data_IF_553630293757
#
_entry.id   IF_553630293757
#
_cell.length_a   1.000
_cell.length_b   1.000
_cell.length_c   1.000
_cell.angle_alpha   90.00
_cell.angle_beta   90.00
_cell.angle_gamma   90.00
#
_symmetry.space_group_name_H-M   'P 1'
#
loop_
_entity.id
_entity.type
_entity.pdbx_description
1 polymer ?
#
# COMPACT_ATOMS: atom_id res chain seq x y z
N UNK A 1 16.51 53.24 62.02
CA UNK A 1 15.76 54.42 61.40
C UNK A 1 15.60 53.58 59.85
N UNK A 2 14.17 52.96 60.04
CA UNK A 2 13.99 52.62 58.45
C UNK A 2 13.56 53.56 57.49
N UNK A 3 14.30 53.45 56.01
CA UNK A 3 14.12 53.94 55.15
C UNK A 3 13.01 54.30 54.77
N UNK A 4 11.87 55.14 54.68
CA UNK A 4 10.84 55.03 53.84
C UNK A 4 10.77 55.21 52.96
N UNK A 5 10.16 54.10 51.66
CA UNK A 5 10.52 54.66 50.21
C UNK A 5 9.85 55.54 50.14
N UNK A 6 10.55 56.05 48.76
CA UNK A 6 10.12 57.62 48.52
C UNK A 6 9.23 57.14 47.09
N UNK A 7 7.76 57.79 47.90
CA UNK A 7 6.55 57.90 46.97
C UNK A 7 7.38 58.05 45.34
N UNK A 8 7.01 57.11 44.38
CA UNK A 8 6.99 57.37 43.18
C UNK A 8 6.94 58.58 42.47
N UNK A 9 7.68 58.99 41.42
CA UNK A 9 7.45 60.04 41.18
C UNK A 9 6.20 59.83 39.58
N UNK A 10 5.43 61.28 39.49
CA UNK A 10 4.25 61.13 38.85
C UNK A 10 5.18 60.97 37.20
N UNK A 11 6.15 61.02 36.84
CA UNK A 11 6.60 60.92 35.72
C UNK A 11 7.57 59.40 35.62
N UNK A 12 7.91 58.77 36.96
CA UNK A 12 8.29 57.06 36.83
C UNK A 12 6.62 56.22 36.61
N UNK A 13 5.57 56.76 37.16
CA UNK A 13 4.50 56.32 37.35
C UNK A 13 4.10 55.94 35.92
N UNK A 14 4.31 57.50 35.01
CA UNK A 14 4.02 57.14 33.68
C UNK A 14 4.89 56.37 32.44
N UNK A 15 6.00 55.86 33.12
CA UNK A 15 6.99 55.78 31.87
C UNK A 15 6.66 54.28 32.58
N UNK A 16 6.47 53.56 33.75
CA UNK A 16 6.00 52.53 33.93
C UNK A 16 4.74 51.53 33.12
N UNK A 17 3.65 52.66 33.34
CA UNK A 17 2.50 52.12 32.46
C UNK A 17 2.97 52.43 31.19
N UNK A 18 3.60 52.93 30.38
CA UNK A 18 3.60 52.76 29.23
C UNK A 18 4.52 51.83 28.42
N UNK A 19 5.34 51.37 29.68
CA UNK A 19 6.43 50.10 29.41
C UNK A 19 5.53 48.88 29.93
N UNK A 20 4.26 48.88 30.39
CA UNK A 20 3.68 47.54 31.01
C UNK A 20 2.65 47.82 29.61
N UNK A 21 2.48 48.81 29.01
CA UNK A 21 0.97 48.95 27.58
C UNK A 21 2.18 47.98 26.51
N UNK A 22 3.33 48.71 26.37
CA UNK A 22 3.84 48.52 25.49
C UNK A 22 4.46 46.90 25.72
N UNK A 23 4.81 46.29 26.74
CA UNK A 23 4.18 44.74 26.88
C UNK A 23 3.50 43.66 26.84
N UNK A 24 2.48 44.23 26.80
CA UNK A 24 1.22 43.51 27.03
C UNK A 24 1.01 43.46 25.34
N UNK A 25 1.14 44.62 24.64
CA UNK A 25 0.61 44.97 23.56
C UNK A 25 1.75 43.58 22.65
N UNK A 26 3.17 44.14 22.91
CA UNK A 26 4.00 43.15 22.04
C UNK A 26 3.41 41.20 22.61
N UNK A 27 2.93 41.00 23.71
CA UNK A 27 2.77 39.60 24.41
C UNK A 27 1.38 39.09 22.90
N UNK A 28 0.90 40.36 23.29
CA UNK A 28 -0.73 40.16 22.36
C UNK A 28 -0.54 39.90 21.00
N UNK A 29 0.44 40.77 19.76
CA UNK A 29 0.89 40.72 18.70
C UNK A 29 1.79 39.32 18.72
N UNK A 30 2.58 38.68 19.67
CA UNK A 30 3.68 37.15 19.48
C UNK A 30 2.55 36.25 20.14
N UNK A 31 1.25 36.40 20.57
CA UNK A 31 0.51 35.22 20.32
C UNK A 31 -0.83 35.42 19.74
N UNK A 32 -0.99 36.54 19.19
CA UNK A 32 -1.88 36.69 17.83
C UNK A 32 -1.42 35.78 16.45
N UNK A 33 -0.12 36.25 16.20
CA UNK A 33 0.25 35.57 15.12
C UNK A 33 0.57 34.08 14.89
N UNK A 34 1.16 32.91 15.62
CA UNK A 34 0.49 31.84 15.81
C UNK A 34 -0.78 31.07 15.81
N UNK A 35 -1.94 31.97 16.71
CA UNK A 35 -3.35 31.76 16.41
C UNK A 35 -3.73 31.84 15.13
N UNK A 36 -3.21 32.94 14.09
CA UNK A 36 -3.23 33.24 12.97
C UNK A 36 -2.90 31.77 12.01
N UNK A 37 -1.83 31.56 12.42
CA UNK A 37 -1.16 30.25 11.62
C UNK A 37 -2.00 29.34 11.63
N UNK A 38 -2.42 29.06 12.67
CA UNK A 38 -3.08 27.72 13.38
C UNK A 38 -4.86 27.76 12.87
N UNK A 39 -5.20 29.17 12.63
CA UNK A 39 -6.39 29.10 11.79
C UNK A 39 -6.36 28.93 10.44
N UNK A 40 -5.36 29.55 9.64
CA UNK A 40 -4.95 29.10 8.64
C UNK A 40 -5.13 27.69 7.92
N UNK A 41 -4.22 26.74 8.95
CA UNK A 41 -3.90 25.56 8.82
C UNK A 41 -5.32 24.61 8.95
N UNK A 42 -6.26 25.08 10.06
CA UNK A 42 -7.27 24.07 10.15
C UNK A 42 -8.26 24.41 9.05
N UNK A 43 -8.21 26.11 8.63
CA UNK A 43 -9.17 26.26 7.45
C UNK A 43 -8.66 25.58 6.01
N UNK A 44 -7.30 25.42 5.82
CA UNK A 44 -6.57 24.49 4.81
C UNK A 44 -7.13 23.38 5.20
N UNK A 45 -7.02 22.39 6.14
CA UNK A 45 -7.26 21.10 6.51
C UNK A 45 -8.81 21.06 6.25
N UNK A 46 -9.62 22.10 6.49
CA UNK A 46 -10.97 21.76 6.16
C UNK A 46 -11.89 21.75 4.84
N UNK A 47 -10.45 22.85 4.24
CA UNK A 47 -10.45 22.57 2.79
C UNK A 47 -10.49 21.33 1.87
N UNK A 48 -9.35 20.91 2.63
CA UNK A 48 -8.82 19.27 1.70
C UNK A 48 -9.32 18.40 2.19
N UNK A 49 -10.12 18.41 3.63
CA UNK A 49 -11.15 17.57 3.81
C UNK A 49 -12.60 17.38 3.11
N UNK A 50 -13.00 19.04 2.70
CA UNK A 50 -13.90 18.52 1.69
C UNK A 50 -13.55 18.22 0.21
N UNK A 51 -12.63 18.90 0.03
CA UNK A 51 -12.24 18.35 -1.46
C UNK A 51 -12.30 16.67 -1.43
N UNK A 52 -11.42 16.17 -0.48
CA UNK A 52 -11.51 14.57 -0.36
C UNK A 52 -12.89 13.64 -0.34
N UNK A 53 -13.15 14.44 0.25
CA UNK A 53 -14.99 13.64 0.16
C UNK A 53 -15.90 14.11 -0.84
N UNK A 54 -15.88 15.22 -1.34
CA UNK A 54 -16.48 15.58 -2.73
C UNK A 54 -16.07 14.65 -3.82
N UNK A 55 -14.23 14.07 -3.89
CA UNK A 55 -14.36 13.55 -4.87
C UNK A 55 -14.48 11.94 -4.80
N UNK A 56 -13.85 11.63 -3.44
CA UNK A 56 -14.62 10.13 -2.78
C UNK A 56 -15.69 9.80 -3.31
N UNK A 57 -17.12 10.68 -2.51
CA UNK A 57 -18.49 10.60 -2.71
C UNK A 57 -18.89 10.71 -4.34
N UNK A 58 -18.26 11.96 -5.24
CA UNK A 58 -18.34 11.91 -6.44
C UNK A 58 -18.06 10.61 -7.57
N UNK A 59 -17.10 9.84 -6.96
CA UNK A 59 -16.75 8.39 -7.97
C UNK A 59 -18.06 7.69 -7.83
N UNK A 60 -18.78 7.12 -9.28
CA UNK A 60 -19.86 6.35 -9.44
C UNK A 60 -19.12 5.05 -9.93
N UNK A 61 -19.06 3.62 -9.31
CA UNK A 61 -18.58 2.53 -9.85
C UNK A 61 -19.40 2.09 -10.60
N UNK A 62 -20.68 2.16 -10.58
CA UNK A 62 -21.76 1.29 -11.18
C UNK A 62 -22.05 1.19 -13.00
N UNK A 63 -20.98 2.45 -13.42
CA UNK A 63 -20.72 2.13 -14.69
C UNK A 63 -19.89 0.86 -15.16
N UNK A 64 -19.49 0.59 -14.34
CA UNK A 64 -18.22 -0.57 -14.58
C UNK A 64 -18.99 -1.83 -14.46
N UNK A 65 -20.35 -2.21 -13.74
CA UNK A 65 -20.76 -2.66 -13.11
C UNK A 65 -21.46 -3.65 -14.46
N UNK A 66 -21.77 -4.49 -14.89
CA UNK A 66 -22.17 -5.47 -15.89
C UNK A 66 -23.34 -6.37 -14.71
N UNK A 67 -24.26 -5.66 -14.99
CA UNK A 67 -25.88 -6.29 -14.49
C UNK A 67 -26.32 -7.91 -14.67
N UNK A 68 -25.85 -8.24 -15.90
CA UNK A 68 -26.25 -9.69 -16.48
C UNK A 68 -25.37 -10.58 -15.42
N UNK A 69 -23.97 -10.20 -15.79
CA UNK A 69 -22.89 -11.35 -14.97
C UNK A 69 -22.70 -10.69 -13.87
N UNK A 70 -23.67 -9.82 -13.13
CA UNK A 70 -23.23 -9.40 -11.69
C UNK A 70 -21.60 -9.15 -11.32
N UNK A 71 -20.72 -8.63 -12.66
CA UNK A 71 -19.19 -8.43 -12.17
C UNK A 71 -18.83 -7.08 -12.42
N UNK A 72 -17.59 -6.54 -12.09
CA UNK A 72 -16.81 -5.30 -12.57
C UNK A 72 -16.17 -5.99 -14.27
N UNK A 73 -16.26 -5.01 -15.38
CA UNK A 73 -15.49 -5.32 -16.40
C UNK A 73 -14.37 -4.92 -15.58
N UNK A 74 -13.22 -4.99 -16.54
CA UNK A 74 -12.01 -4.67 -15.91
C UNK A 74 -11.61 -3.06 -16.07
N UNK A 75 -12.44 -2.09 -17.07
CA UNK A 75 -12.17 -0.98 -18.34
C UNK A 75 -13.26 -0.82 -19.15
N UNK A 76 -13.14 1.00 -19.07
CA UNK A 76 -14.55 0.84 -20.31
C UNK A 76 -13.64 2.23 -21.24
N UNK A 77 -13.75 2.08 -22.30
CA UNK A 77 -13.16 2.74 -23.68
C UNK A 77 -14.17 3.82 -23.36
N UNK A 78 -13.23 4.94 -23.33
CA UNK A 78 -13.62 5.99 -23.13
C UNK A 78 -14.31 6.79 -25.15
N UNK A 79 -13.27 6.60 -25.37
CA UNK A 79 -13.43 6.53 -26.85
C UNK A 79 -14.82 5.79 -27.78
N UNK A 80 -14.85 4.69 -27.84
CA UNK A 80 -15.71 3.83 -28.38
C UNK A 80 -17.09 3.84 -27.12
N UNK A 81 -17.08 4.22 -26.21
CA UNK A 81 -18.06 4.27 -25.26
C UNK A 81 -18.38 2.98 -24.68
N UNK A 82 -17.49 1.97 -24.45
CA UNK A 82 -17.84 0.61 -24.09
C UNK A 82 -17.28 0.09 -22.96
N UNK A 83 -17.73 -1.12 -22.36
CA UNK A 83 -17.14 -1.65 -21.47
C UNK A 83 -16.19 -2.54 -22.58
N UNK A 84 -14.85 -3.20 -21.21
CA UNK A 84 -14.47 -4.17 -21.66
C UNK A 84 -15.33 -5.36 -21.74
N UNK A 85 -14.66 -6.99 -22.76
CA UNK A 85 -15.16 -7.59 -22.15
C UNK A 85 -14.30 -8.71 -21.56
N UNK A 86 -13.49 -8.26 -20.64
CA UNK A 86 -12.62 -8.97 -19.40
C UNK A 86 -13.48 -8.72 -18.05
N UNK A 87 -13.54 -9.51 -16.76
CA UNK A 87 -14.29 -9.05 -15.88
C UNK A 87 -13.10 -9.47 -14.87
N UNK A 88 -13.47 -8.80 -13.62
CA UNK A 88 -12.78 -9.29 -12.17
C UNK A 88 -14.07 -9.97 -11.58
N UNK A 89 -13.58 -11.18 -11.62
CA UNK A 89 -14.24 -12.66 -11.38
C UNK A 89 -13.59 -13.47 -9.78
N UNK A 90 -12.34 -13.16 -9.72
CA UNK A 90 -12.09 -13.93 -8.67
C UNK A 90 -12.00 -13.22 -7.36
N UNK A 91 -12.27 -13.87 -5.82
CA UNK A 91 -12.05 -13.84 -4.34
C UNK A 91 -10.90 -13.33 -4.21
N UNK A 92 -9.64 -13.93 -5.18
CA UNK A 92 -8.52 -13.99 -4.33
C UNK A 92 -8.15 -12.99 -5.66
N UNK A 93 -7.89 -11.56 -5.64
CA UNK A 93 -7.53 -10.41 -6.42
C UNK A 93 -7.57 -9.22 -5.26
N UNK A 94 -6.68 -8.24 -5.74
CA UNK A 94 -6.58 -7.25 -5.28
C UNK A 94 -7.94 -6.32 -5.31
N UNK A 95 -9.05 -6.69 -6.80
CA UNK A 95 -10.09 -5.83 -7.36
C UNK A 95 -11.33 -6.20 -6.55
N UNK A 96 -11.28 -6.95 -5.74
CA UNK A 96 -11.95 -7.06 -4.25
C UNK A 96 -12.08 -6.19 -3.52
N UNK A 97 -11.16 -5.34 -3.35
CA UNK A 97 -11.64 -4.20 -2.69
C UNK A 97 -12.46 -3.26 -3.31
N UNK A 98 -12.16 -2.95 -4.30
CA UNK A 98 -13.05 -1.72 -5.37
C UNK A 98 -14.30 -2.50 -5.66
N UNK A 99 -14.61 -4.13 -5.29
CA UNK A 99 -16.14 -4.70 -5.27
C UNK A 99 -16.38 -4.79 -3.61
N UNK A 100 -15.64 -4.71 -2.65
CA UNK A 100 -16.09 -4.17 -1.23
C UNK A 100 -16.52 -2.79 -0.95
N UNK A 101 -16.27 -2.04 -2.04
CA UNK A 101 -16.23 -0.39 -1.31
C UNK A 101 -17.52 -0.32 -2.28
N UNK A 102 -17.38 -0.65 -3.37
CA UNK A 102 -18.64 -0.44 -3.68
C UNK A 102 -19.90 -0.78 -3.43
N UNK A 103 -20.19 -1.98 -2.98
CA UNK A 103 -21.42 -2.55 -2.31
C UNK A 103 -21.44 -1.31 -1.39
N UNK A 104 -20.40 -1.26 0.00
CA UNK A 104 -20.51 -0.52 1.35
C UNK A 104 -21.14 1.16 0.49
N UNK A 105 -21.08 1.30 -0.60
CA UNK A 105 -21.63 2.29 -0.63
C UNK A 105 -22.86 2.36 -1.82
N UNK A 106 -23.17 1.63 -2.14
CA UNK A 106 -24.32 1.20 -2.39
C UNK A 106 -24.70 1.32 -3.83
N UNK A 107 -22.92 1.36 -4.81
CA UNK A 107 -23.32 1.74 -5.84
C UNK A 107 -23.38 0.33 -6.76
N UNK A 108 -23.26 -0.62 -6.11
CA UNK A 108 -23.68 -2.27 -6.74
C UNK A 108 -24.33 -3.52 -5.32
N UNK A 109 -25.32 -4.45 -5.75
CA UNK A 109 -25.82 -5.05 -5.00
C UNK A 109 -24.82 -6.33 -4.47
N UNK A 110 -25.56 -6.85 -3.33
CA UNK A 110 -24.62 -7.16 -2.43
C UNK A 110 -24.49 -8.40 -2.89
N UNK A 111 -25.02 -9.24 -4.02
CA UNK A 111 -24.64 -10.50 -5.26
C UNK A 111 -23.34 -10.74 -5.43
N UNK A 112 -23.15 -9.22 -6.16
CA UNK A 112 -21.78 -8.98 -6.60
C UNK A 112 -20.79 -9.99 -5.78
N UNK A 113 -20.68 -9.73 -4.57
CA UNK A 113 -19.94 -10.70 -4.11
C UNK A 113 -19.71 -12.08 -3.83
N UNK A 114 -20.88 -12.10 -3.95
CA UNK A 114 -21.17 -13.66 -4.24
C UNK A 114 -20.86 -14.11 -5.62
N UNK A 115 -20.85 -13.52 -6.06
CA UNK A 115 -20.94 -13.88 -7.80
C UNK A 115 -19.51 -13.94 -8.02
N UNK A 116 -18.35 -13.93 -6.88
CA UNK A 116 -17.00 -13.43 -7.41
C UNK A 116 -16.31 -15.12 -7.17
N UNK A 117 -15.89 -15.68 -8.06
CA UNK A 117 -14.95 -16.97 -8.16
C UNK A 117 -14.28 -17.31 -7.23
N UNK A 118 -14.30 -18.41 -6.58
CA UNK A 118 -13.48 -19.34 -5.40
C UNK A 118 -12.93 -20.55 -5.48
N UNK A 119 -12.55 -20.37 -7.02
CA UNK A 119 -11.44 -21.53 -7.04
C UNK A 119 -10.51 -21.70 -6.14
N UNK A 120 -10.42 -22.85 -5.84
CA UNK A 120 -9.46 -23.35 -4.58
C UNK A 120 -8.95 -24.51 -5.14
N UNK A 121 -7.97 -24.92 -4.11
CA UNK A 121 -6.74 -25.95 -4.10
C UNK A 121 -6.32 -26.54 -2.71
N UNK A 122 -5.81 -27.74 -2.96
CA UNK A 122 -4.98 -27.99 -1.77
C UNK A 122 -2.96 -28.37 -1.98
N UNK A 123 -2.40 -26.75 -1.25
CA UNK A 123 -1.18 -26.69 -2.06
C UNK A 123 -0.48 -27.21 -0.46
N UNK A 124 0.80 -28.06 -0.53
CA UNK A 124 1.41 -28.42 0.71
C UNK A 124 0.29 -28.79 1.70
N UNK A 125 -0.49 -29.19 1.60
CA UNK A 125 -1.35 -29.95 3.05
C UNK A 125 -2.08 -28.65 3.38
N UNK A 126 -2.30 -27.47 2.68
CA UNK A 126 -3.16 -26.55 3.03
C UNK A 126 -4.46 -26.22 1.40
N UNK A 127 -5.63 -25.58 1.85
CA UNK A 127 -6.92 -25.39 1.27
C UNK A 127 -6.38 -23.84 0.95
N UNK A 128 -6.22 -23.47 -0.11
CA UNK A 128 -5.88 -21.66 -0.79
C UNK A 128 -6.96 -21.68 -1.55
N UNK A 129 -7.61 -20.31 -1.85
CA UNK A 129 -7.94 -19.97 -2.91
C UNK A 129 -7.08 -19.71 -4.12
N UNK A 130 -7.42 -19.87 -5.38
CA UNK A 130 -6.43 -19.79 -6.06
C UNK A 130 -6.66 -18.20 -7.10
N UNK A 131 -6.13 -17.58 -7.76
CA UNK A 131 -5.84 -16.03 -8.10
C UNK A 131 -5.53 -16.02 -9.51
N UNK A 132 -5.28 -15.21 -10.26
CA UNK A 132 -5.40 -15.00 -11.87
C UNK A 132 -3.84 -15.77 -12.22
N UNK A 133 -2.96 -14.92 -11.72
CA UNK A 133 -1.34 -14.60 -11.45
C UNK A 133 -0.60 -15.52 -10.25
N UNK A 134 -1.32 -15.62 -9.62
CA UNK A 134 -0.68 -16.09 -8.52
C UNK A 134 0.56 -15.04 -7.46
N UNK A 135 0.06 -13.82 -7.58
CA UNK A 135 1.67 -12.99 -7.14
C UNK A 135 0.60 -13.24 -5.72
N UNK A 136 1.31 -12.07 -5.19
CA UNK A 136 1.58 -12.23 -3.27
C UNK A 136 0.23 -10.87 -3.60
N UNK A 137 0.69 -9.89 -4.27
CA UNK A 137 -0.24 -8.50 -4.22
C UNK A 137 -1.59 -8.92 -3.84
N UNK A 138 -2.06 -10.02 -4.89
CA UNK A 138 -3.16 -10.25 -5.87
C UNK A 138 -3.98 -10.55 -3.53
N UNK A 139 -3.45 -11.24 -3.05
CA UNK A 139 -3.47 -11.66 -1.76
C UNK A 139 -3.56 -10.55 -0.88
N UNK A 140 -2.60 -10.01 -0.64
CA UNK A 140 -2.42 -8.96 0.55
C UNK A 140 -2.19 -7.73 0.15
N UNK A 141 -2.67 -7.15 -0.90
CA UNK A 141 -2.87 -5.57 -1.16
C UNK A 141 -3.89 -5.44 -0.66
N UNK A 142 -5.30 -5.70 -0.86
CA UNK A 142 -6.57 -5.62 -0.19
C UNK A 142 -6.21 -5.72 1.65
N UNK A 143 -5.55 -6.09 2.19
CA UNK A 143 -5.16 -5.96 3.79
C UNK A 143 -4.61 -4.31 4.38
N UNK A 144 -3.86 -4.02 3.19
CA UNK A 144 -3.65 -2.68 3.29
C UNK A 144 -4.87 -1.85 3.87
N UNK A 145 -6.14 -2.32 3.78
CA UNK A 145 -7.24 -0.71 3.71
C UNK A 145 -8.17 -1.86 4.60
N UNK A 146 -7.99 -3.18 4.52
CA UNK A 146 -9.32 -4.04 5.60
C UNK A 146 -8.62 -5.09 6.25
N UNK A 147 -8.87 -5.03 7.44
CA UNK A 147 -9.10 -5.90 8.24
C UNK A 147 -9.19 -7.60 7.84
N UNK A 148 -8.43 -8.51 8.59
CA UNK A 148 -8.35 -9.71 8.78
C UNK A 148 -9.11 -10.49 9.63
N UNK A 149 -10.07 -11.48 8.90
CA UNK A 149 -11.25 -12.24 10.11
C UNK A 149 -10.85 -13.37 10.13
N UNK A 150 -10.44 -13.81 11.72
CA UNK A 150 -9.97 -15.01 11.87
C UNK A 150 -10.81 -16.23 11.83
N UNK A 151 -10.49 -17.33 11.08
CA UNK A 151 -11.62 -18.33 10.71
C UNK A 151 -12.23 -18.10 9.17
N UNK A 152 -12.07 -17.06 8.70
CA UNK A 152 -12.06 -16.84 7.22
C UNK A 152 -11.83 -17.43 6.27
N UNK A 153 -12.41 -17.80 5.46
CA UNK A 153 -12.20 -18.19 4.04
C UNK A 153 -10.46 -17.85 3.40
N UNK A 154 -10.74 -16.16 3.54
CA UNK A 154 -9.77 -15.06 3.02
C UNK A 154 -8.50 -15.19 4.26
N UNK A 155 -8.48 -15.42 4.98
CA UNK A 155 -7.28 -15.73 6.29
C UNK A 155 -6.64 -17.04 5.83
N UNK A 156 -7.29 -18.46 5.55
CA UNK A 156 -6.66 -19.46 5.29
C UNK A 156 -5.90 -19.21 3.91
N UNK A 157 -6.83 -18.54 3.05
CA UNK A 157 -6.18 -18.26 1.68
C UNK A 157 -4.71 -17.34 1.45
N UNK A 158 -4.61 -16.22 2.80
CA UNK A 158 -3.33 -15.37 2.89
C UNK A 158 -2.10 -16.14 3.41
N UNK A 159 -2.72 -17.36 4.48
CA UNK A 159 -1.54 -18.07 5.63
C UNK A 159 -0.91 -19.30 4.38
N UNK A 160 -1.68 -19.73 3.75
CA UNK A 160 -1.91 -20.46 2.24
C UNK A 160 -0.81 -20.16 1.03
N UNK A 161 -1.35 -19.11 0.96
CA UNK A 161 -0.41 -18.31 -0.53
C UNK A 161 1.16 -17.77 0.23
N UNK A 162 1.17 -17.25 1.79
CA UNK A 162 2.48 -17.04 1.82
C UNK A 162 3.19 -18.06 2.55
N UNK A 163 2.78 -18.82 2.64
CA UNK A 163 3.42 -20.31 3.35
C UNK A 163 3.70 -20.81 1.80
N UNK A 164 3.14 -20.73 0.61
CA UNK A 164 3.28 -21.37 -0.40
C UNK A 164 4.71 -20.66 -1.32
N UNK A 165 4.78 -19.11 -1.20
CA UNK A 165 5.83 -18.43 -1.64
C UNK A 165 7.42 -18.32 -0.52
N UNK A 166 6.86 -19.07 0.25
CA UNK A 166 7.92 -19.11 1.01
C UNK A 166 8.57 -20.74 1.13
N UNK A 167 7.84 -21.65 0.69
CA UNK A 167 7.72 -22.70 0.15
C UNK A 167 8.89 -22.62 -1.10
N UNK A 168 8.16 -22.27 -1.76
CA UNK A 168 8.83 -21.95 -2.89
C UNK A 168 9.91 -21.49 -3.63
N UNK A 169 9.86 -20.06 -2.79
CA UNK A 169 11.67 -19.46 -2.22
C UNK A 169 12.66 -20.40 -1.84
N UNK A 170 12.41 -21.20 -0.81
CA UNK A 170 13.45 -22.26 -0.30
C UNK A 170 13.71 -22.96 -1.72
N UNK A 171 12.09 -23.93 -2.22
CA UNK A 171 12.67 -24.70 -3.57
C UNK A 171 13.93 -24.60 -4.15
N UNK A 172 14.00 -23.16 -4.76
CA UNK A 172 14.50 -22.65 -5.36
C UNK A 172 15.68 -22.25 -5.25
N UNK A 173 15.92 -21.71 -3.76
CA UNK A 173 16.96 -21.20 -2.80
C UNK A 173 17.42 -19.90 -3.84
N UNK A 174 16.27 -19.56 -3.00
CA UNK A 174 16.26 -17.99 -3.40
C UNK A 174 15.55 -17.02 -2.42
N UNK A 175 15.67 -15.49 -1.89
CA UNK A 175 14.57 -14.73 -1.27
C UNK A 175 13.16 -15.18 -2.03
N UNK A 176 12.02 -14.93 -1.24
CA UNK A 176 10.39 -15.04 -1.58
C UNK A 176 9.95 -14.06 -1.68
N UNK A 177 8.70 -13.77 -1.99
CA UNK A 177 8.16 -12.49 -2.30
C UNK A 177 7.55 -12.32 -3.92
N UNK A 178 7.22 -13.31 -4.60
CA UNK A 178 6.79 -13.14 -5.91
C UNK A 178 5.55 -12.20 -6.58
N UNK A 179 5.72 -11.05 -7.38
CA UNK A 179 4.29 -10.28 -7.16
C UNK A 179 4.36 -9.76 -8.74
N UNK A 180 3.46 -8.87 -9.08
CA UNK A 180 3.89 -7.71 -10.49
C UNK A 180 5.32 -6.97 -10.04
N UNK A 181 5.73 -6.82 -10.96
CA UNK A 181 7.51 -6.19 -10.80
C UNK A 181 8.51 -5.67 -12.38
N UNK A 182 8.84 -5.30 -12.26
CA UNK A 182 9.84 -4.71 -12.90
C UNK A 182 10.72 -6.04 -13.22
N UNK A 183 11.61 -6.31 -14.40
CA UNK A 183 12.21 -7.39 -14.67
C UNK A 183 13.40 -6.82 -15.52
N UNK A 184 14.39 -7.90 -15.72
CA UNK A 184 15.26 -7.10 -16.45
C UNK A 184 15.66 -7.64 -18.33
N UNK A 185 13.95 -7.78 -18.60
CA UNK A 185 14.36 -7.32 -20.07
C UNK A 185 13.76 -5.72 -20.02
N UNK A 186 14.30 -5.09 -21.27
CA UNK A 186 14.69 -3.90 -21.87
C UNK A 186 13.73 -3.77 -23.09
N UNK A 187 13.66 -2.47 -23.09
CA UNK A 187 12.96 -2.06 -24.29
C UNK A 187 14.00 -1.05 -25.26
N UNK A 188 13.17 -1.17 -26.17
CA UNK A 188 14.52 0.16 -27.19
C UNK A 188 14.97 1.24 -26.81
N UNK A 189 14.38 1.68 -25.75
CA UNK A 189 14.46 2.65 -25.05
C UNK A 189 15.44 2.30 -23.53
N UNK A 190 15.60 1.13 -23.43
CA UNK A 190 16.62 0.98 -22.04
C UNK A 190 15.41 0.93 -21.22
N UNK A 191 14.80 0.89 -21.15
CA UNK A 191 13.44 0.47 -19.96
C UNK A 191 13.19 -0.59 -18.99
N UNK A 192 13.16 -0.88 -17.86
CA UNK A 192 12.88 -2.42 -17.40
C UNK A 192 11.52 -2.62 -18.15
N UNK A 193 11.20 -3.48 -18.03
CA UNK A 193 9.50 -4.01 -18.59
C UNK A 193 9.04 -4.19 -17.37
N UNK A 194 7.96 -4.52 -17.57
CA UNK A 194 6.82 -4.65 -15.95
C UNK A 194 5.81 -5.65 -16.27
N UNK A 195 5.64 -6.98 -15.44
CA UNK A 195 4.21 -7.53 -15.81
C UNK A 195 3.76 -8.29 -14.13
N UNK A 196 2.69 -9.35 -14.19
CA UNK A 196 2.82 -9.88 -13.16
C UNK A 196 3.49 -11.72 -13.50
N UNK A 197 4.33 -11.55 -12.15
CA UNK A 197 4.43 -12.58 -11.51
C UNK A 197 4.09 -13.32 -10.62
N UNK A 198 4.32 -15.17 -10.36
CA UNK A 198 3.63 -15.22 -9.17
C UNK A 198 3.67 -17.46 -9.59
N UNK A 199 3.67 -17.98 -8.21
CA UNK A 199 4.01 -19.06 -8.11
C UNK A 199 3.00 -19.95 -7.89
N UNK A 200 4.11 -21.11 -9.19
CA UNK A 200 3.35 -22.57 -9.58
C UNK A 200 2.65 -23.05 -8.27
N UNK A 201 1.04 -23.10 -8.40
CA UNK A 201 0.12 -24.03 -8.19
C UNK A 201 -1.25 -22.88 -7.31
N UNK A 202 -0.72 -21.47 -7.24
CA UNK A 202 -1.53 -20.49 -6.73
C UNK A 202 -2.51 -19.42 -7.51
N UNK A 203 -1.70 -19.62 -8.91
CA UNK A 203 -2.31 -18.79 -10.36
C UNK A 203 -3.03 -19.82 -11.13
N UNK A 204 -3.82 -19.41 -12.23
CA UNK A 204 -4.40 -20.63 -13.02
C UNK A 204 -3.82 -20.40 -14.40
N UNK A 205 -2.75 -19.05 -14.58
CA UNK A 205 -2.17 -18.80 -15.46
C UNK A 205 -1.58 -19.31 -15.75
N UNK A 206 -0.82 -19.80 -16.90
CA UNK A 206 -0.04 -21.07 -17.12
C UNK A 206 1.77 -20.83 -17.24
N UNK A 207 2.80 -21.42 -17.24
CA UNK A 207 4.09 -21.05 -17.43
C UNK A 207 4.23 -20.14 -16.07
N UNK A 208 3.91 -19.95 -15.01
CA UNK A 208 4.36 -19.26 -14.14
C UNK A 208 5.50 -19.72 -13.50
N UNK A 209 5.88 -21.14 -13.50
CA UNK A 209 7.20 -21.54 -13.40
C UNK A 209 8.60 -20.68 -13.88
N UNK A 210 8.33 -20.64 -15.00
CA UNK A 210 9.35 -19.89 -16.04
C UNK A 210 10.12 -18.88 -15.48
N UNK A 211 9.26 -17.84 -14.97
CA UNK A 211 9.85 -16.47 -14.56
C UNK A 211 9.81 -16.55 -12.87
N UNK A 212 11.53 -16.25 -12.40
CA UNK A 212 11.47 -16.28 -11.23
C UNK A 212 11.86 -14.54 -10.64
N UNK A 213 10.63 -13.70 -10.15
CA UNK A 213 11.26 -12.72 -10.17
C UNK A 213 10.60 -12.09 -8.76
N UNK A 214 11.60 -11.73 -7.78
CA UNK A 214 11.31 -11.44 -6.44
C UNK A 214 11.27 -9.74 -6.12
N UNK A 215 10.39 -9.38 -5.72
CA UNK A 215 9.73 -7.59 -5.45
C UNK A 215 9.61 -7.75 -3.67
N UNK A 216 11.04 -6.99 -3.21
CA UNK A 216 10.51 -6.61 -1.43
C UNK A 216 9.54 -6.63 -1.15
N UNK A 217 8.67 -5.59 -1.81
CA UNK A 217 7.46 -4.91 -0.95
C UNK A 217 6.02 -6.20 -1.06
N UNK A 218 6.30 -7.51 -1.76
CA UNK A 218 5.55 -8.71 -1.56
C UNK A 218 5.69 -9.38 0.20
N UNK A 219 6.89 -8.73 0.70
CA UNK A 219 7.73 -9.44 1.78
C UNK A 219 6.67 -8.58 2.59
N UNK A 220 7.12 -7.36 2.77
CA UNK A 220 6.24 -5.92 3.12
C UNK A 220 4.66 -6.22 3.86
N UNK A 221 3.85 -6.23 2.65
CA UNK A 221 2.73 -7.12 2.59
C UNK A 221 2.15 -8.40 3.16
N UNK A 222 3.24 -9.19 3.31
CA UNK A 222 3.03 -10.27 4.51
C UNK A 222 3.62 -10.30 5.94
N UNK A 223 3.58 -8.72 6.11
CA UNK A 223 3.81 -8.40 7.86
C UNK A 223 2.90 -8.62 8.94
N UNK A 224 1.47 -8.43 8.27
CA UNK A 224 0.12 -8.99 9.20
C UNK A 224 0.18 -10.76 9.21
N UNK A 225 1.07 -11.64 8.24
CA UNK A 225 0.43 -12.58 8.33
C UNK A 225 1.80 -13.28 8.53
N UNK A 226 3.11 -12.74 8.50
CA UNK A 226 4.09 -13.98 9.05
C UNK A 226 4.82 -12.60 8.77
N UNK A 227 5.15 -12.16 10.38
CA UNK A 227 6.10 -11.21 10.43
C UNK A 227 7.60 -11.20 10.55
N UNK A 228 7.38 -12.36 11.18
CA UNK A 228 9.10 -12.97 11.63
C UNK A 228 9.53 -13.44 10.57
N UNK A 229 8.88 -14.11 9.63
CA UNK A 229 9.74 -14.51 8.23
C UNK A 229 9.71 -13.33 7.21
N UNK A 230 8.67 -12.64 6.97
CA UNK A 230 9.05 -11.20 5.99
C UNK A 230 10.19 -10.38 6.72
N UNK A 231 10.47 -10.31 7.65
CA UNK A 231 11.36 -9.64 8.19
C UNK A 231 12.63 -10.32 7.92
N UNK A 232 12.67 -11.27 8.29
CA UNK A 232 14.18 -12.41 7.82
C UNK A 232 14.35 -12.28 6.21
N UNK A 233 13.42 -12.36 5.84
CA UNK A 233 13.22 -12.62 4.41
C UNK A 233 13.95 -11.12 3.04
N UNK A 234 13.85 -9.93 4.29
CA UNK A 234 14.08 -8.29 3.90
C UNK A 234 15.49 -8.84 3.79
N UNK A 235 15.98 -8.72 5.18
CA UNK A 235 17.08 -8.67 5.80
C UNK A 235 18.19 -9.55 4.60
N UNK A 236 17.76 -10.50 4.31
CA UNK A 236 18.35 -11.64 3.68
C UNK A 236 18.41 -10.58 2.30
N UNK A 237 17.08 -9.97 1.37
CA UNK A 237 17.13 -8.87 0.19
C UNK A 237 18.25 -8.29 0.50
N UNK A 238 18.46 -7.26 1.48
CA UNK A 238 19.14 -6.49 2.02
C UNK A 238 20.94 -6.76 1.61
N UNK A 239 20.80 -7.88 2.33
CA UNK A 239 22.26 -8.63 2.36
C UNK A 239 22.90 -8.79 0.88
N UNK A 240 22.31 -8.50 -0.06
CA UNK A 240 22.58 -9.22 -1.39
C UNK A 240 22.36 -7.61 -2.30
N UNK A 241 22.04 -6.25 -2.03
CA UNK A 241 22.02 -4.65 -1.84
C UNK A 241 20.82 -4.67 -2.47
N UNK A 242 20.03 -4.74 -2.54
CA UNK A 242 18.52 -4.40 -2.99
C UNK A 242 17.60 -3.53 -1.82
N UNK A 243 18.85 -3.01 -1.23
CA UNK A 243 18.61 -1.57 -0.51
C UNK A 243 18.92 -0.15 -1.18
N UNK A 244 18.32 0.64 -1.34
CA UNK A 244 18.70 1.85 -2.02
C UNK A 244 18.48 3.06 -1.62
N UNK A 245 18.75 4.46 -2.07
CA UNK A 245 18.12 5.64 -1.05
C UNK A 245 16.81 5.88 -0.81
N UNK A 246 15.59 5.20 -1.50
CA UNK A 246 14.30 5.28 -1.10
C UNK A 246 14.19 3.96 -1.20
N UNK A 247 14.94 3.28 -0.12
CA UNK A 247 14.13 1.83 0.12
C UNK A 247 14.54 1.12 -1.13
N UNK A 248 13.61 -0.17 -0.61
CA UNK A 248 13.97 -1.23 -1.50
C UNK A 248 14.23 -1.33 -3.09
N UNK A 249 14.67 -1.26 -4.17
CA UNK A 249 14.32 -1.23 -5.44
C UNK A 249 13.61 -2.20 -5.59
N UNK A 250 12.76 -2.45 -6.74
CA UNK A 250 11.63 -2.51 -7.26
C UNK A 250 12.07 -4.18 -7.16
N UNK A 251 12.60 -5.36 -7.51
CA UNK A 251 13.00 -6.35 -7.94
C UNK A 251 14.12 -6.93 -7.94
N UNK A 252 13.97 -8.03 -8.17
CA UNK A 252 15.87 -9.15 -8.48
C UNK A 252 14.76 -10.21 -9.55
N UNK A 253 15.31 -10.04 -10.21
CA UNK A 253 15.56 -11.00 -11.23
C UNK A 253 16.29 -12.47 -11.86
N UNK A 254 15.76 -13.82 -10.89
CA UNK A 254 16.40 -14.99 -10.94
C UNK A 254 16.10 -15.94 -12.32
N UNK A 255 15.27 -15.23 -13.24
CA UNK A 255 15.10 -15.72 -14.41
C UNK A 255 16.08 -16.38 -15.34
N UNK A 256 17.43 -14.93 -15.32
CA UNK A 256 18.20 -15.69 -16.28
C UNK A 256 19.47 -16.17 -15.61
N UNK A 257 18.86 -17.46 -15.07
CA UNK A 257 19.94 -18.50 -14.66
C UNK A 257 21.29 -18.21 -15.85
N UNK A 258 22.97 -17.69 -15.11
CA UNK A 258 24.08 -17.88 -15.77
C UNK A 258 24.99 -16.64 -14.90
N UNK A 259 26.26 -17.29 -13.44
CA UNK A 259 27.10 -18.20 -14.61
C UNK A 259 27.68 -18.97 -14.04
N UNK A 260 28.65 -19.83 -13.56
CA UNK A 260 29.67 -20.55 -13.17
C UNK A 260 30.16 -19.91 -11.68
N UNK A 261 30.42 -18.67 -12.15
CA UNK A 261 31.48 -17.64 -11.21
C UNK A 261 30.63 -16.22 -11.25
N UNK A 262 29.13 -16.33 -11.38
CA UNK A 262 28.44 -14.82 -11.19
C UNK A 262 27.57 -14.79 -10.09
N UNK A 263 27.08 -13.74 -9.45
CA UNK A 263 26.19 -13.32 -8.51
C UNK A 263 24.66 -14.21 -9.07
N UNK A 264 23.66 -14.82 -8.05
CA UNK A 264 22.73 -15.11 -8.37
C UNK A 264 21.68 -14.09 -8.73
N UNK A 265 21.09 -13.70 -9.88
CA UNK A 265 19.83 -12.46 -10.16
C UNK A 265 20.66 -11.48 -10.32
N UNK A 266 19.71 -10.52 -11.54
CA UNK A 266 20.01 -9.23 -12.08
C UNK A 266 19.00 -8.37 -11.03
N UNK A 267 19.31 -7.35 -10.12
CA UNK A 267 19.06 -6.12 -9.48
C UNK A 267 18.35 -5.23 -10.54
N UNK A 268 17.35 -5.04 -10.32
CA UNK A 268 15.69 -4.18 -11.30
C UNK A 268 16.46 -2.50 -10.23
N UNK A 269 17.31 -1.99 -10.65
CA UNK A 269 17.35 -0.73 -9.86
C UNK A 269 16.49 0.41 -10.64
N UNK A 270 15.13 0.34 -9.68
CA UNK A 270 14.02 0.92 -10.32
C UNK A 270 12.98 1.16 -9.05
N UNK A 271 12.40 2.19 -8.86
CA UNK A 271 11.70 2.54 -7.62
C UNK A 271 10.68 3.06 -8.28
N UNK A 272 9.76 1.82 -7.95
CA UNK A 272 7.71 2.08 -8.46
C UNK A 272 6.88 2.96 -7.25
N UNK A 273 6.45 3.98 -7.10
CA UNK A 273 5.61 4.68 -6.43
C UNK A 273 4.82 3.92 -5.42
N UNK A 274 3.97 3.17 -6.18
CA UNK A 274 2.81 1.69 -5.83
C UNK A 274 3.55 1.20 -4.93
N UNK A 275 4.69 0.27 -5.08
CA UNK A 275 5.75 -0.57 -4.41
C UNK A 275 5.86 -0.09 -3.16
N UNK A 276 6.57 1.29 -2.87
CA UNK A 276 7.03 2.14 -1.78
C UNK A 276 5.79 2.38 -0.76
N UNK A 277 4.73 2.93 -1.91
CA UNK A 277 3.49 3.14 -1.13
C UNK A 277 3.21 2.25 0.06
N UNK A 278 2.91 0.71 -0.89
CA UNK A 278 2.33 -0.11 -0.24
C UNK A 278 3.17 -0.52 0.95
N UNK A 279 4.16 -0.03 0.70
CA UNK A 279 5.56 -1.03 1.71
C UNK A 279 5.30 -0.06 2.81
N UNK A 280 5.50 0.89 2.81
CA UNK A 280 5.08 2.00 4.00
C UNK A 280 3.59 1.75 4.48
N UNK A 281 2.63 1.85 3.96
CA UNK A 281 0.92 1.46 4.91
C UNK A 281 1.21 0.09 5.42
N UNK A 282 1.54 -0.96 4.98
CA UNK A 282 2.06 -2.18 5.47
C UNK A 282 2.59 -2.04 6.97
N UNK A 283 4.05 -1.15 6.44
CA UNK A 283 4.96 -0.83 7.72
C UNK A 283 4.12 -0.67 8.69
N UNK A 284 3.06 0.31 8.18
CA UNK A 284 2.53 1.49 9.34
C UNK A 284 1.32 0.78 9.97
N UNK A 285 0.66 -0.09 9.60
CA UNK A 285 -0.61 -0.92 10.00
C UNK A 285 0.06 -1.82 10.89
N UNK A 286 1.66 -2.61 10.74
CA UNK A 286 1.77 -3.65 11.72
C UNK A 286 2.57 -2.79 12.68
N UNK A 287 2.89 -1.87 12.93
CA UNK A 287 3.34 -1.17 14.09
C UNK A 287 2.46 -0.53 14.51
N UNK A 288 1.21 0.05 14.24
CA UNK A 288 0.20 1.20 14.81
C UNK A 288 -0.88 0.20 14.44
N UNK A 289 -1.66 -0.86 14.84
CA UNK A 289 -2.54 -1.60 14.49
C UNK A 289 -3.59 -1.16 13.56
N UNK A 290 -3.48 -1.42 12.70
CA UNK A 290 -3.90 -1.39 10.95
C UNK A 290 -4.72 0.17 11.11
N UNK A 291 -4.29 0.96 11.99
CA UNK A 291 -4.82 2.41 11.56
C UNK A 291 -4.42 3.06 10.39
N UNK A 292 -3.85 2.82 9.36
CA UNK A 292 -3.89 3.33 8.48
C UNK A 292 -3.13 5.14 8.51
#
# INVERSE_FOLDING_TARGET
MEQKPSSPTLFELAHCTTQMHAQQTAAQQTAAAPQTHARELLDRLNRLIKLAQAQASGMNMSFLFDAERRLFSIGYNVQECRLDGSYYDFLASEARLASYVAIARSDVPNEHWFTLGRPFSVLDGRTTLLSWNGTMFEYLMPLLLKRVFSGSLLETAYKAAVARHINYGKARGIPWGISEAAFSALDNNKVYQYQAFGVPGLGLKRGLEQDLVVAPYASMLALPIAPQKAVANLKALESIGMLGRFGFFDSIDYTRQRRPEGERGVIIYATMAHHQGMSLVAINNFLNNNLM
#
